data_IF_966835706831
#
_entry.id   IF_966835706831
#
_cell.length_a   1.000
_cell.length_b   1.000
_cell.length_c   1.000
_cell.angle_alpha   90.00
_cell.angle_beta   90.00
_cell.angle_gamma   90.00
#
_symmetry.space_group_name_H-M   'P 1'
#
loop_
_entity.id
_entity.type
_entity.pdbx_description
1 polymer ?
#
# COMPACT_ATOMS: atom_id res chain seq x y z
N UNK A 1 -13.08 23.59 16.10
CA UNK A 1 -11.24 23.07 16.04
C UNK A 1 -10.73 23.44 17.30
N UNK A 2 -10.55 22.26 17.57
CA UNK A 2 -10.27 22.00 18.71
C UNK A 2 -8.11 22.16 18.66
N UNK A 3 -7.24 22.52 18.96
CA UNK A 3 -6.24 22.40 18.66
C UNK A 3 -5.40 21.06 19.37
N UNK A 4 -5.17 20.25 18.29
CA UNK A 4 -4.48 18.54 18.85
C UNK A 4 -3.16 19.24 19.57
N UNK A 5 -2.49 20.19 19.33
CA UNK A 5 -1.39 20.53 19.76
C UNK A 5 -1.42 21.26 21.41
N UNK A 6 -2.36 21.71 21.49
CA UNK A 6 -2.13 22.68 23.30
C UNK A 6 -2.80 21.58 24.28
N UNK A 7 -3.67 20.34 23.57
CA UNK A 7 -4.18 19.29 24.23
C UNK A 7 -2.74 18.45 25.05
N UNK A 8 -1.68 18.25 24.07
CA UNK A 8 -0.22 17.32 24.23
C UNK A 8 0.01 17.76 25.74
N UNK A 9 0.36 19.59 25.41
CA UNK A 9 1.42 20.24 26.72
C UNK A 9 0.68 19.95 28.01
N UNK A 10 -0.62 19.89 28.42
CA UNK A 10 -1.25 19.38 29.62
C UNK A 10 -1.15 17.84 29.99
N UNK A 11 -0.75 16.70 29.19
CA UNK A 11 -0.73 15.40 29.48
C UNK A 11 0.07 15.10 30.25
N UNK A 12 0.22 14.53 31.57
CA UNK A 12 0.76 13.47 31.92
C UNK A 12 1.24 12.36 31.27
N UNK A 13 2.26 11.71 32.17
CA UNK A 13 3.14 10.41 31.86
C UNK A 13 1.78 9.24 31.62
N UNK A 14 1.33 9.31 33.24
CA UNK A 14 0.08 8.50 33.08
C UNK A 14 -1.20 8.94 32.09
N UNK A 15 -1.29 10.10 32.38
CA UNK A 15 -2.44 9.95 30.61
C UNK A 15 -1.95 9.46 29.28
N UNK A 16 -0.91 9.69 28.77
CA UNK A 16 -0.20 9.59 27.75
C UNK A 16 0.01 8.36 27.66
N UNK A 17 0.12 7.60 28.52
CA UNK A 17 0.49 5.94 28.81
C UNK A 17 -1.03 5.29 28.57
N UNK A 18 -2.03 6.36 28.89
CA UNK A 18 -3.23 5.53 29.13
C UNK A 18 -3.95 5.69 27.56
N UNK A 19 -3.48 7.39 27.32
CA UNK A 19 -3.97 7.27 25.87
C UNK A 19 -3.26 6.48 24.68
N UNK A 20 -1.93 6.33 24.43
CA UNK A 20 -1.50 5.27 23.85
C UNK A 20 -1.79 3.88 24.02
N UNK A 21 -2.31 3.30 25.25
CA UNK A 21 -2.70 1.93 25.26
C UNK A 21 -4.24 1.82 24.33
N UNK A 22 -4.93 3.02 24.46
CA UNK A 22 -6.55 3.15 24.12
C UNK A 22 -6.20 3.02 22.66
N UNK A 23 -5.14 3.95 22.03
CA UNK A 23 -5.02 4.53 20.39
C UNK A 23 -4.55 3.26 19.95
N UNK A 24 -3.48 2.18 20.37
CA UNK A 24 -3.21 1.44 20.07
C UNK A 24 -4.09 -0.07 20.07
N UNK A 25 -5.35 0.10 20.99
CA UNK A 25 -6.34 -1.03 21.04
C UNK A 25 -7.05 -0.95 19.86
N UNK A 26 -7.68 0.39 19.62
CA UNK A 26 -8.35 0.89 18.62
C UNK A 26 -8.17 0.55 17.24
N UNK A 27 -6.73 1.76 17.24
CA UNK A 27 -5.94 1.14 15.58
C UNK A 27 -6.08 -0.34 15.53
N UNK A 28 -5.65 -1.36 16.23
CA UNK A 28 -5.17 -2.73 16.04
C UNK A 28 -7.10 -3.10 15.59
N UNK A 29 -7.92 -2.77 16.25
CA UNK A 29 -9.20 -3.15 15.87
C UNK A 29 -9.35 -2.64 14.42
N UNK A 30 -9.37 -1.52 13.89
CA UNK A 30 -9.95 -1.35 12.36
C UNK A 30 -8.58 -1.45 11.87
N UNK A 31 -7.37 -1.85 12.18
CA UNK A 31 -6.71 -2.92 11.00
C UNK A 31 -7.09 -4.28 10.56
N UNK A 32 -7.48 -4.83 11.76
CA UNK A 32 -8.21 -5.84 11.42
C UNK A 32 -9.58 -5.95 10.63
N UNK A 33 -10.34 -4.47 10.96
CA UNK A 33 -11.42 -4.91 9.76
C UNK A 33 -11.07 -4.36 8.19
N UNK A 34 -10.06 -3.33 8.53
CA UNK A 34 -9.74 -3.15 7.29
C UNK A 34 -9.14 -3.96 6.07
N UNK A 35 -7.71 -4.69 7.23
CA UNK A 35 -6.77 -5.46 5.91
C UNK A 35 -7.38 -7.08 6.12
N UNK A 36 -8.05 -7.46 7.11
CA UNK A 36 -8.88 -9.08 7.04
C UNK A 36 -9.63 -9.50 7.07
N UNK A 37 -11.00 -8.32 7.31
CA UNK A 37 -12.07 -8.56 6.94
C UNK A 37 -12.91 -7.95 5.97
N UNK A 38 -12.03 -7.08 5.05
CA UNK A 38 -12.58 -6.32 4.46
C UNK A 38 -13.54 -5.50 4.16
N UNK A 39 -14.25 -4.97 5.68
CA UNK A 39 -14.79 -4.09 6.20
C UNK A 39 -14.87 -2.92 7.44
N UNK A 40 -14.58 -1.82 6.96
CA UNK A 40 -14.31 -0.73 7.43
C UNK A 40 -15.06 -0.23 8.24
N UNK A 41 -14.92 0.42 9.45
CA UNK A 41 -16.50 0.61 10.04
C UNK A 41 -15.90 2.38 10.17
N UNK A 42 -14.64 2.90 9.91
CA UNK A 42 -14.31 4.00 9.67
C UNK A 42 -13.41 4.89 8.72
N UNK A 43 -13.29 6.05 7.88
CA UNK A 43 -13.18 6.21 6.87
C UNK A 43 -11.52 6.20 6.77
N UNK A 44 -11.05 6.32 6.22
CA UNK A 44 -9.47 6.42 5.97
C UNK A 44 -8.86 7.25 6.54
N UNK A 45 -9.88 8.94 6.20
CA UNK A 45 -9.15 10.00 6.87
C UNK A 45 -9.21 9.96 8.68
N UNK A 46 -10.59 9.34 9.44
CA UNK A 46 -10.40 9.04 10.64
C UNK A 46 -9.14 8.11 10.90
N UNK A 47 -8.97 6.59 10.30
CA UNK A 47 -7.87 6.12 11.19
C UNK A 47 -6.52 7.18 10.87
N UNK A 48 -6.39 8.30 9.98
CA UNK A 48 -5.09 8.45 9.39
C UNK A 48 -5.17 9.59 11.02
N UNK A 49 -6.45 10.47 11.27
CA UNK A 49 -6.37 11.18 12.64
C UNK A 49 -5.94 10.39 14.07
N UNK A 50 -6.44 8.76 13.89
CA UNK A 50 -5.73 8.23 15.46
C UNK A 50 -4.29 8.05 15.02
N UNK A 51 -3.50 7.60 13.83
CA UNK A 51 -2.63 7.33 13.88
C UNK A 51 -1.16 8.59 13.80
N UNK A 52 -1.98 10.40 13.65
CA UNK A 52 -1.37 10.77 13.77
C UNK A 52 -1.13 11.42 15.29
N UNK A 53 -2.53 11.42 15.82
CA UNK A 53 -2.57 11.29 17.87
C UNK A 53 -1.21 10.38 18.13
N UNK A 54 -0.94 9.21 17.82
CA UNK A 54 -0.57 8.33 17.82
C UNK A 54 1.09 8.76 17.95
N UNK A 55 1.37 9.34 16.86
CA UNK A 55 2.66 9.97 16.50
C UNK A 55 2.93 11.23 17.29
N UNK A 56 2.50 11.95 17.52
CA UNK A 56 2.20 12.75 18.39
C UNK A 56 2.55 12.93 19.72
N UNK A 57 2.18 11.58 20.27
CA UNK A 57 2.18 11.30 21.79
C UNK A 57 3.78 10.91 21.78
N UNK A 58 3.82 9.49 20.95
CA UNK A 58 5.26 9.08 21.02
C UNK A 58 6.19 9.86 20.76
N UNK A 59 6.36 10.89 19.87
CA UNK A 59 7.49 11.77 19.73
C UNK A 59 7.38 13.02 21.54
N UNK A 60 6.16 12.92 21.54
CA UNK A 60 6.33 13.93 23.15
C UNK A 60 7.09 12.69 24.35
N UNK A 61 6.44 11.59 23.94
CA UNK A 61 6.77 10.84 25.32
C UNK A 61 7.92 9.66 25.08
N UNK A 62 9.12 9.77 24.21
CA UNK A 62 9.78 8.58 23.30
C UNK A 62 9.84 7.14 24.82
N UNK A 63 9.91 7.49 26.00
CA UNK A 63 9.84 6.37 26.95
C UNK A 63 8.78 5.53 27.44
N UNK A 64 7.91 5.89 26.75
CA UNK A 64 6.17 5.21 26.78
C UNK A 64 6.15 4.77 25.57
N UNK A 65 6.79 4.83 24.36
CA UNK A 65 6.72 3.99 23.45
C UNK A 65 6.33 2.64 23.82
N UNK A 66 4.91 1.88 23.33
CA UNK A 66 4.83 0.62 23.62
C UNK A 66 5.57 -0.66 22.74
N UNK A 67 5.54 -1.73 23.47
CA UNK A 67 5.95 -2.87 22.25
C UNK A 67 5.14 -3.04 21.16
N UNK A 68 3.75 -2.65 21.59
CA UNK A 68 2.43 -3.09 20.80
C UNK A 68 1.86 -1.78 19.66
N UNK A 69 3.08 -1.17 19.75
CA UNK A 69 2.95 -0.31 18.94
C UNK A 69 2.45 0.06 17.18
N UNK A 70 1.98 0.93 17.31
CA UNK A 70 1.18 0.65 15.63
C UNK A 70 1.75 0.98 14.71
N UNK A 71 3.22 1.52 14.87
CA UNK A 71 3.95 2.34 14.52
C UNK A 71 4.99 1.37 14.02
N UNK A 72 5.02 0.11 14.91
CA UNK A 72 5.95 -1.02 14.86
C UNK A 72 5.36 -1.99 13.64
N UNK A 73 3.94 -2.16 13.66
CA UNK A 73 3.11 -2.81 12.84
C UNK A 73 2.97 -2.76 11.42
N UNK A 74 2.91 -3.58 10.61
CA UNK A 74 2.86 -3.61 9.14
C UNK A 74 1.43 -4.50 8.85
N UNK A 75 0.62 -4.11 8.16
CA UNK A 75 -0.69 -4.60 7.46
C UNK A 75 -1.45 -5.69 8.99
N UNK A 76 -1.70 -6.67 8.59
CA UNK A 76 -2.50 -7.18 9.20
C UNK A 76 -2.12 -8.65 9.35
N UNK A 77 -2.27 -9.52 10.41
CA UNK A 77 -1.92 -11.06 10.86
C UNK A 77 -2.83 -12.11 10.03
N UNK A 78 -2.35 -12.62 9.29
CA UNK A 78 -3.50 -13.84 8.16
C UNK A 78 -3.33 -14.99 8.99
N UNK A 79 -3.47 -15.23 10.26
CA UNK A 79 -3.50 -16.89 10.11
C UNK A 79 -5.05 -17.23 10.18
N UNK A 80 -6.03 -16.50 10.55
CA UNK A 80 -7.36 -16.73 10.72
C UNK A 80 -7.57 -16.74 9.25
N UNK A 81 -6.51 -16.81 8.07
CA UNK A 81 -7.16 -17.14 6.86
C UNK A 81 -7.99 -17.95 6.60
N UNK A 82 -8.86 -18.76 5.58
CA UNK A 82 -9.05 -19.80 5.24
C UNK A 82 -7.58 -20.11 4.11
N UNK A 83 -7.10 -18.95 3.27
CA UNK A 83 -5.63 -19.43 2.39
C UNK A 83 -4.88 -20.54 2.79
N UNK A 84 -3.99 -20.77 1.86
CA UNK A 84 -2.66 -21.20 2.70
C UNK A 84 -1.89 -19.93 2.86
N UNK A 85 -0.83 -20.17 3.83
CA UNK A 85 0.05 -18.58 3.70
C UNK A 85 1.53 -19.08 3.69
N UNK A 86 2.30 -17.81 3.40
CA UNK A 86 3.57 -17.60 2.41
C UNK A 86 4.29 -17.12 3.41
N UNK A 87 5.31 -17.15 3.33
CA UNK A 87 6.21 -16.49 4.24
C UNK A 87 7.85 -15.77 3.12
N UNK A 88 7.26 -14.33 3.34
CA UNK A 88 8.19 -13.52 2.01
C UNK A 88 9.45 -13.72 2.36
N UNK A 89 10.14 -13.29 1.06
CA UNK A 89 11.51 -14.16 1.60
C UNK A 89 12.26 -12.97 1.55
N UNK A 90 11.79 -12.01 1.71
CA UNK A 90 12.20 -10.21 2.47
C UNK A 90 10.60 -9.87 2.63
N UNK A 91 10.76 -8.96 3.64
CA UNK A 91 9.89 -8.42 4.14
C UNK A 91 9.47 -7.08 3.78
N UNK A 92 7.84 -7.43 3.24
CA UNK A 92 7.34 -6.69 2.56
C UNK A 92 7.15 -5.09 3.27
N UNK A 93 7.52 -3.96 3.29
CA UNK A 93 7.47 -2.71 3.89
C UNK A 93 6.26 -1.74 3.99
N UNK A 94 5.56 -1.05 4.65
CA UNK A 94 4.90 -0.16 4.17
C UNK A 94 5.56 1.55 3.84
N UNK A 95 4.97 2.56 3.35
CA UNK A 95 5.49 3.75 3.37
C UNK A 95 4.80 4.56 4.68
N UNK A 96 5.53 5.72 5.49
CA UNK A 96 5.33 6.68 5.69
C UNK A 96 4.23 7.83 4.94
N UNK A 97 2.87 8.09 5.75
CA UNK A 97 2.99 8.78 4.92
C UNK A 97 3.01 10.87 4.95
N UNK A 98 3.01 11.55 3.70
CA UNK A 98 3.04 13.11 3.86
C UNK A 98 1.63 13.92 3.75
N UNK A 99 1.16 14.61 4.46
CA UNK A 99 -0.16 15.05 4.64
C UNK A 99 -0.14 16.95 4.02
N UNK A 100 1.12 17.27 4.01
CA UNK A 100 1.54 18.71 4.02
C UNK A 100 3.05 18.63 3.16
N UNK A 101 3.35 19.99 2.54
CA UNK A 101 4.38 20.11 1.73
C UNK A 101 5.38 20.32 2.74
N UNK A 102 5.65 20.65 4.15
CA UNK A 102 6.47 20.47 5.39
C UNK A 102 7.26 19.29 5.28
N UNK A 103 5.94 18.30 5.69
CA UNK A 103 6.23 16.92 5.90
C UNK A 103 7.21 16.15 4.62
N UNK A 104 6.81 16.76 3.06
CA UNK A 104 8.09 16.39 1.97
C UNK A 104 8.97 16.58 2.11
N UNK A 105 9.23 18.61 2.33
CA UNK A 105 10.55 19.36 2.85
C UNK A 105 11.15 18.60 3.78
N UNK A 106 10.59 18.06 5.12
CA UNK A 106 11.29 17.47 6.23
C UNK A 106 11.50 15.92 6.04
N UNK A 107 10.98 15.04 4.46
CA UNK A 107 11.84 14.00 4.32
C UNK A 107 12.76 13.95 3.36
N UNK A 108 12.68 15.18 2.13
CA UNK A 108 13.68 15.47 1.28
C UNK A 108 15.21 15.96 2.56
N UNK A 109 15.17 16.66 3.44
CA UNK A 109 15.89 17.42 4.68
C UNK A 109 16.61 15.95 5.20
N UNK A 110 15.77 15.14 5.45
CA UNK A 110 16.60 13.81 6.25
C UNK A 110 17.36 12.82 4.67
N UNK A 111 16.91 12.88 3.83
CA UNK A 111 17.85 12.02 2.74
C UNK A 111 19.23 12.69 2.43
N UNK A 112 18.87 14.22 2.63
CA UNK A 112 20.06 15.06 2.49
C UNK A 112 21.21 14.70 3.45
N UNK A 113 20.68 14.80 4.50
CA UNK A 113 21.63 14.65 5.76
C UNK A 113 22.35 12.83 5.99
N UNK A 114 21.15 12.30 5.48
CA UNK A 114 21.50 10.45 5.45
C UNK A 114 22.61 10.31 4.44
N UNK A 115 22.63 11.04 3.57
CA UNK A 115 23.86 11.05 2.04
C UNK A 115 24.83 12.10 1.96
N UNK A 116 25.07 12.63 3.28
CA UNK A 116 25.49 13.60 3.09
C UNK A 116 26.17 14.78 1.75
N UNK A 117 24.75 15.18 1.47
CA UNK A 117 24.50 15.96 0.51
C UNK A 117 24.47 17.65 0.33
N UNK A 118 25.09 18.59 -0.53
CA UNK A 118 25.13 20.05 0.06
C UNK A 118 23.65 20.28 -0.43
N UNK A 119 23.71 21.45 0.18
CA UNK A 119 22.23 22.25 -0.09
C UNK A 119 21.90 22.14 -1.83
N UNK A 120 22.70 22.76 -2.23
CA UNK A 120 22.91 22.80 -3.73
C UNK A 120 22.53 21.76 -4.75
N UNK A 121 22.90 20.50 -4.16
CA UNK A 121 23.20 18.67 -4.73
C UNK A 121 21.52 18.58 -4.82
N UNK A 122 20.57 18.56 -5.88
CA UNK A 122 19.88 17.80 -6.14
C UNK A 122 19.29 16.38 -5.61
N UNK A 123 18.00 16.00 -5.28
CA UNK A 123 17.75 14.68 -5.18
C UNK A 123 17.04 14.16 -5.70
N UNK A 124 17.59 13.60 -6.61
CA UNK A 124 16.90 12.50 -7.72
C UNK A 124 15.73 11.56 -6.67
N UNK A 125 14.80 12.02 -7.28
CA UNK A 125 13.51 11.18 -6.84
C UNK A 125 12.58 10.99 -7.55
N UNK A 126 11.78 9.95 -7.92
CA UNK A 126 10.70 9.67 -8.56
C UNK A 126 9.32 9.85 -7.64
N UNK A 127 8.34 10.15 -8.88
CA UNK A 127 7.37 10.73 -8.41
C UNK A 127 6.23 9.74 -9.17
N UNK A 128 5.31 8.66 -8.64
CA UNK A 128 4.30 8.10 -8.79
C UNK A 128 2.65 8.19 -8.35
N UNK A 129 1.75 8.05 -9.11
CA UNK A 129 0.45 7.66 -8.71
C UNK A 129 0.36 6.41 -7.31
N UNK A 130 0.44 6.98 -6.76
CA UNK A 130 -0.07 6.16 -5.22
C UNK A 130 -1.17 5.12 -5.73
N UNK A 131 -1.32 3.68 -6.07
CA UNK A 131 -2.48 2.65 -6.56
C UNK A 131 -3.29 2.59 -5.34
N UNK A 132 -4.72 2.76 -5.07
CA UNK A 132 -5.41 2.39 -3.86
C UNK A 132 -5.41 0.47 -3.89
N UNK A 133 -4.83 -0.48 -3.72
CA UNK A 133 -4.97 -1.49 -3.90
C UNK A 133 -4.62 -2.12 -2.72
N UNK A 134 -4.82 -3.58 -3.27
CA UNK A 134 -3.79 -5.06 -2.36
C UNK A 134 -2.76 -5.25 -3.04
N UNK A 135 -1.54 -5.02 -1.79
CA UNK A 135 -0.08 -5.19 -2.08
C UNK A 135 -0.09 -6.64 -2.60
N UNK A 136 0.53 -7.36 -3.49
CA UNK A 136 1.02 -8.44 -4.19
C UNK A 136 2.36 -8.50 -4.68
N UNK A 137 3.27 -9.79 -4.03
CA UNK A 137 4.63 -10.41 -4.32
C UNK A 137 3.90 -11.74 -5.25
N UNK A 138 4.73 -11.32 -6.88
CA UNK A 138 4.84 -12.19 -7.37
C UNK A 138 6.44 -12.92 -7.51
N UNK A 139 6.33 -13.90 -7.57
CA UNK A 139 7.50 -14.53 -7.74
C UNK A 139 7.31 -16.12 -8.78
N UNK A 140 8.70 -15.08 -10.07
CA UNK A 140 8.73 -16.03 -11.36
C UNK A 140 10.29 -17.14 -10.50
N UNK A 141 10.11 -18.35 -11.04
CA UNK A 141 11.31 -19.13 -11.19
C UNK A 141 11.78 -19.55 -12.97
N UNK A 142 12.86 -18.58 -13.10
CA UNK A 142 12.89 -19.27 -14.86
C UNK A 142 12.31 -18.78 -16.05
N UNK A 143 11.52 -17.30 -15.56
CA UNK A 143 10.65 -16.88 -15.74
C UNK A 143 8.77 -16.92 -15.94
N UNK A 144 8.84 -18.42 -15.34
CA UNK A 144 7.07 -18.89 -14.93
C UNK A 144 7.24 -18.54 -13.62
N UNK A 145 5.34 -17.74 -13.45
CA UNK A 145 5.07 -17.48 -12.59
C UNK A 145 4.69 -18.70 -11.54
N UNK A 146 5.23 -19.03 -10.43
CA UNK A 146 5.24 -20.10 -9.73
C UNK A 146 4.46 -20.01 -8.25
N UNK A 147 4.27 -18.63 -7.50
CA UNK A 147 3.97 -18.00 -6.61
C UNK A 147 3.31 -16.69 -7.00
N UNK A 148 2.20 -16.66 -6.17
CA UNK A 148 1.62 -15.27 -5.65
C UNK A 148 1.36 -15.07 -4.35
N UNK A 149 1.83 -13.40 -3.47
CA UNK A 149 1.46 -13.81 -2.17
C UNK A 149 0.39 -12.36 -1.62
N UNK A 150 -0.35 -12.32 -0.70
CA UNK A 150 -0.27 -11.03 -0.46
C UNK A 150 0.24 -10.68 0.52
N UNK A 151 0.41 -9.08 0.97
CA UNK A 151 1.19 -8.58 1.66
C UNK A 151 1.44 -9.12 3.01
N UNK A 152 -0.03 -9.29 3.81
CA UNK A 152 -0.10 -9.77 4.73
C UNK A 152 0.02 -8.47 6.14
N UNK A 153 1.51 -9.25 6.97
CA UNK A 153 1.61 -8.49 8.32
C UNK A 153 3.14 -8.00 7.76
N UNK A 154 3.43 -8.25 6.36
CA UNK A 154 4.77 -7.92 5.74
C UNK A 154 5.84 -8.96 5.60
N UNK A 155 5.77 -9.90 6.62
CA UNK A 155 6.44 -11.36 6.50
C UNK A 155 5.95 -12.11 6.27
N UNK A 156 4.03 -12.51 6.85
CA UNK A 156 3.75 -13.71 6.26
C UNK A 156 2.59 -13.05 5.65
N UNK A 157 1.97 -13.38 4.27
CA UNK A 157 0.95 -12.90 3.23
C UNK A 157 0.08 -14.36 3.21
N UNK A 158 -0.74 -14.21 2.47
CA UNK A 158 -1.99 -15.38 1.99
C UNK A 158 -1.48 -15.88 0.22
N UNK A 159 -1.22 -17.04 0.34
CA UNK A 159 -0.94 -17.49 -1.07
C UNK A 159 -2.64 -17.49 -2.01
N UNK A 160 -1.95 -16.97 -2.97
CA UNK A 160 -3.04 -16.10 -3.79
C UNK A 160 -2.70 -16.46 -5.54
N UNK A 161 -1.79 -17.61 -5.68
CA UNK A 161 -1.58 -17.86 -6.78
C UNK A 161 -2.25 -18.00 -8.07
N UNK A 162 -3.62 -19.17 -7.67
CA UNK A 162 -4.67 -19.24 -8.46
C UNK A 162 -5.15 -18.26 -8.84
N UNK A 163 -5.79 -17.24 -7.76
CA UNK A 163 -6.55 -16.38 -8.50
C UNK A 163 -5.64 -15.13 -9.15
N UNK A 164 -4.40 -14.72 -8.58
CA UNK A 164 -3.85 -13.93 -9.66
C UNK A 164 -3.68 -14.49 -10.66
N UNK A 165 -3.34 -15.91 -11.40
CA UNK A 165 -3.20 -16.47 -12.55
C UNK A 165 -4.78 -15.72 -13.75
N UNK A 166 -6.05 -15.79 -12.53
CA UNK A 166 -7.15 -15.19 -13.47
C UNK A 166 -7.07 -13.98 -13.75
N UNK A 167 -6.28 -12.95 -13.70
CA UNK A 167 -5.87 -11.32 -13.75
C UNK A 167 -5.16 -11.48 -14.57
N UNK A 168 -5.94 -10.93 -16.39
CA UNK A 168 -5.58 -10.70 -17.29
C UNK A 168 -3.72 -10.29 -17.51
N UNK A 169 -3.65 -9.41 -16.87
CA UNK A 169 -3.06 -8.03 -17.19
C UNK A 169 -1.41 -8.99 -16.48
N UNK A 170 -1.24 -10.33 -15.21
CA UNK A 170 -0.38 -10.68 -15.22
C UNK A 170 0.16 -12.10 -16.17
N UNK A 171 1.19 -11.59 -16.80
CA UNK A 171 1.64 -12.64 -17.34
C UNK A 171 1.83 -14.34 -16.87
N UNK A 172 1.33 -15.35 -16.94
CA UNK A 172 2.25 -16.64 -16.87
C UNK A 172 3.78 -16.75 -16.40
N UNK A 173 3.93 -16.50 -17.84
CA UNK A 173 5.22 -16.62 -18.52
C UNK A 173 6.16 -15.25 -18.58
N UNK A 174 6.96 -14.55 -18.80
CA UNK A 174 7.84 -14.03 -18.98
C UNK A 174 8.49 -13.84 -20.20
N UNK A 175 8.48 -13.19 -21.48
CA UNK A 175 9.27 -13.50 -22.14
C UNK A 175 10.40 -12.34 -22.65
N UNK A 176 11.67 -12.74 -22.88
CA UNK A 176 13.12 -12.26 -22.79
C UNK A 176 14.33 -12.88 -22.77
N UNK A 177 14.88 -12.20 -23.40
CA UNK A 177 16.56 -13.03 -23.34
C UNK A 177 17.19 -13.01 -22.11
N UNK A 178 17.07 -11.87 -21.07
CA UNK A 178 18.07 -11.41 -19.63
C UNK A 178 16.82 -11.98 -18.65
N UNK A 179 16.27 -12.98 -18.66
CA UNK A 179 14.79 -13.11 -17.22
C UNK A 179 15.92 -13.86 -16.02
N UNK A 180 15.95 -13.27 -14.77
CA UNK A 180 16.55 -14.13 -13.74
C UNK A 180 16.26 -15.54 -13.64
N UNK A 181 16.56 -16.40 -13.48
CA UNK A 181 16.26 -17.40 -12.81
C UNK A 181 15.35 -17.64 -11.33
N UNK A 182 15.70 -16.21 -10.81
CA UNK A 182 14.43 -15.89 -9.97
C UNK A 182 14.29 -14.58 -9.91
N UNK A 183 13.13 -14.27 -9.93
CA UNK A 183 12.31 -12.51 -10.52
C UNK A 183 11.43 -12.64 -9.13
N UNK A 184 11.35 -11.78 -8.19
CA UNK A 184 9.90 -11.27 -7.45
C UNK A 184 10.01 -9.86 -7.89
N UNK A 185 8.83 -9.58 -8.04
CA UNK A 185 7.76 -7.99 -8.13
C UNK A 185 7.16 -8.01 -7.40
N UNK A 186 6.51 -6.94 -7.31
CA UNK A 186 5.76 -6.19 -5.86
C UNK A 186 5.23 -5.53 -6.47
N UNK A 187 3.27 -5.03 -6.33
CA UNK A 187 2.99 -4.57 -7.23
C UNK A 187 1.60 -3.86 -6.45
N UNK A 188 0.38 -3.60 -7.04
CA UNK A 188 -0.89 -3.58 -6.17
C UNK A 188 -1.68 -3.96 -7.26
N UNK A 189 -2.43 -4.98 -6.88
CA UNK A 189 -3.55 -5.32 -7.35
C UNK A 189 -4.78 -4.25 -7.05
N UNK A 190 -5.51 -4.02 -7.88
CA UNK A 190 -6.96 -3.08 -7.83
C UNK A 190 -8.08 -3.30 -8.53
N UNK A 191 -8.71 -1.95 -8.40
CA UNK A 191 -10.16 -2.36 -9.29
C UNK A 191 -10.83 -1.35 -9.53
N UNK A 192 -10.87 -1.21 -11.15
CA UNK A 192 -11.33 0.43 -11.42
C UNK A 192 -12.76 0.74 -10.95
N UNK A 193 -12.44 2.28 -11.15
CA UNK A 193 -13.69 2.82 -10.40
C UNK A 193 -15.47 2.16 -11.21
N UNK A 194 -15.14 1.76 -12.55
CA UNK A 194 -16.03 1.45 -13.17
C UNK A 194 -16.63 -0.27 -12.52
N UNK A 195 -15.28 -0.73 -12.23
CA UNK A 195 -15.97 -2.60 -12.52
C UNK A 195 -16.37 -2.01 -10.83
N UNK A 196 -15.58 -1.36 -9.62
CA UNK A 196 -16.25 -1.19 -8.28
C UNK A 196 -17.89 -1.15 -8.67
N UNK A 197 -18.43 -0.07 -9.32
CA UNK A 197 -19.59 0.29 -9.72
C UNK A 197 -20.41 -0.88 -9.63
N UNK A 198 -20.17 -1.58 -11.15
CA UNK A 198 -20.55 -2.65 -11.90
C UNK A 198 -21.01 -4.23 -10.56
N UNK A 199 -19.99 -4.33 -10.00
CA UNK A 199 -20.09 -5.06 -8.71
C UNK A 199 -20.16 -5.08 -7.65
N UNK A 200 -20.65 -3.89 -6.94
CA UNK A 200 -21.28 -3.46 -5.88
C UNK A 200 -23.30 -3.26 -6.51
N UNK A 201 -23.49 -2.95 -7.71
CA UNK A 201 -24.57 -2.65 -8.96
C UNK A 201 -25.38 -4.01 -9.06
N UNK A 202 -24.23 -5.35 -9.16
CA UNK A 202 -24.73 -6.83 -9.21
C UNK A 202 -24.93 -7.64 -7.87
N UNK A 203 -24.02 -6.93 -6.61
CA UNK A 203 -24.66 -7.87 -5.32
C UNK A 203 -25.63 -6.73 -4.84
N UNK A 204 -26.30 -5.64 -4.86
CA UNK A 204 -27.31 -5.11 -4.68
C UNK A 204 -28.39 -5.79 -5.15
N UNK A 205 -28.52 -6.19 -6.15
CA UNK A 205 -29.46 -6.77 -7.38
C UNK A 205 -29.62 -8.46 -6.85
N UNK A 206 -29.14 -9.04 -6.44
CA UNK A 206 -28.46 -10.27 -5.30
C UNK A 206 -29.14 -10.47 -3.95
N UNK A 207 -28.87 -8.90 -3.00
CA UNK A 207 -29.03 -9.23 -2.08
C UNK A 207 -27.68 -9.57 -1.23
N UNK A 208 -26.67 -9.22 -2.18
CA UNK A 208 -25.32 -9.60 -0.98
C UNK A 208 -24.82 -8.51 -0.97
N UNK A 209 -23.38 -8.38 -0.37
CA UNK A 209 -23.04 -7.81 0.50
C UNK A 209 -22.14 -6.70 -0.58
N UNK A 210 -22.64 -5.47 0.26
CA UNK A 210 -21.64 -4.61 -0.80
C UNK A 210 -20.15 -4.16 0.33
N UNK A 211 -19.13 -3.74 -1.25
CA UNK A 211 -18.23 -3.34 -0.64
C UNK A 211 -18.01 -1.69 -0.62
N UNK A 212 -16.97 -1.20 0.31
CA UNK A 212 -17.09 -0.12 0.92
C UNK A 212 -16.42 1.06 -0.04
N UNK A 213 -15.47 0.49 -0.64
CA UNK A 213 -14.33 1.31 -1.83
C UNK A 213 -13.63 0.37 -2.74
N UNK A 214 -13.32 0.48 -3.49
CA UNK A 214 -12.54 -0.17 -4.56
C UNK A 214 -11.41 -1.21 -4.20
N UNK A 215 -10.67 -0.83 -3.51
CA UNK A 215 -9.12 -1.47 -2.84
C UNK A 215 -10.27 -2.35 -1.90
N UNK A 216 -11.40 -2.19 -0.92
CA UNK A 216 -11.98 -3.17 -0.54
C UNK A 216 -12.39 -4.56 -1.23
N UNK A 217 -12.82 -3.88 -2.36
CA UNK A 217 -13.65 -5.16 -3.67
C UNK A 217 -12.62 -5.62 -4.37
N UNK A 218 -11.38 -5.30 -4.82
CA UNK A 218 -10.31 -6.01 -5.10
C UNK A 218 -9.46 -6.78 -4.22
N UNK A 219 -9.62 -6.37 -2.93
CA UNK A 219 -8.83 -7.49 -1.70
C UNK A 219 -9.93 -8.53 -1.17
N UNK A 220 -10.94 -8.20 -1.33
CA UNK A 220 -11.80 -9.64 -1.17
C UNK A 220 -12.28 -10.07 -2.32
N UNK A 221 -11.86 -9.63 -3.66
CA UNK A 221 -12.21 -10.62 -4.78
C UNK A 221 -11.36 -11.28 -5.19
N UNK A 222 -9.51 -10.88 -4.52
CA UNK A 222 -8.43 -11.76 -4.63
C UNK A 222 -8.18 -12.51 -3.81
N UNK A 223 -9.03 -12.82 -2.93
CA UNK A 223 -8.36 -13.58 -1.49
C UNK A 223 -9.66 -14.76 -1.21
N UNK A 224 -10.21 -14.57 -2.24
CA UNK A 224 -11.09 -16.04 -2.92
C UNK A 224 -10.44 -17.30 -2.48
N UNK A 225 -11.52 -18.53 -2.02
CA UNK A 225 -10.69 -19.74 -2.18
C UNK A 225 -11.08 -20.61 -3.47
N UNK A 226 -12.17 -20.24 -4.20
CA UNK A 226 -12.08 -20.15 -5.79
C UNK A 226 -12.07 -19.43 -6.29
N UNK A 227 -11.02 -19.69 -7.29
CA UNK A 227 -10.48 -18.59 -8.03
C UNK A 227 -11.12 -18.22 -9.17
N UNK A 228 -12.46 -19.00 -9.45
CA UNK A 228 -13.27 -18.81 -10.28
C UNK A 228 -14.23 -17.81 -10.21
N UNK A 229 -14.41 -17.01 -8.99
CA UNK A 229 -15.04 -15.89 -8.34
C UNK A 229 -13.91 -14.87 -8.75
N UNK A 230 -12.46 -14.97 -8.17
CA UNK A 230 -11.87 -13.92 -8.49
C UNK A 230 -11.79 -13.62 -10.21
N UNK A 231 -12.01 -14.74 -11.12
CA UNK A 231 -11.82 -14.50 -12.72
C UNK A 231 -13.42 -13.54 -13.12
N UNK A 232 -14.42 -13.99 -12.39
CA UNK A 232 -15.55 -13.21 -12.88
C UNK A 232 -15.85 -12.27 -12.06
N UNK A 233 -14.91 -11.50 -11.37
CA UNK A 233 -14.69 -10.42 -10.69
C UNK A 233 -13.34 -9.26 -11.37
N UNK A 234 -13.91 -8.62 -12.44
CA UNK A 234 -12.32 -7.42 -12.94
C UNK A 234 -11.72 -6.98 -12.20
N UNK A 235 -10.31 -7.68 -11.59
CA UNK A 235 -9.39 -6.75 -11.12
C UNK A 235 -8.06 -6.59 -12.27
N UNK A 236 -7.34 -5.76 -12.19
CA UNK A 236 -6.20 -5.51 -12.34
C UNK A 236 -4.97 -5.35 -11.94
N UNK A 237 -3.99 -4.99 -12.73
CA UNK A 237 -2.47 -5.39 -11.91
C UNK A 237 -1.61 -3.92 -12.24
N UNK A 238 -0.33 -3.72 -11.03
CA UNK A 238 0.12 -2.41 -10.99
C UNK A 238 1.53 -2.97 -10.60
N UNK A 239 2.77 -3.23 -11.38
CA UNK A 239 3.82 -3.52 -10.89
C UNK A 239 4.29 -1.96 -10.15
N UNK A 240 4.99 -2.23 -8.87
CA UNK A 240 5.53 -1.11 -8.08
C UNK A 240 7.19 -0.81 -8.29
N UNK A 241 8.02 -2.35 -7.46
CA UNK A 241 8.78 -2.74 -7.42
C UNK A 241 9.49 -3.71 -7.60
N UNK A 242 10.63 -4.45 -7.83
CA UNK A 242 11.18 -4.89 -8.81
C UNK A 242 12.09 -5.59 -7.08
N UNK A 243 11.60 -7.03 -6.15
CA UNK A 243 12.23 -7.08 -5.10
C UNK A 243 13.80 -7.03 -5.46
N UNK A 244 14.61 -7.20 -4.30
CA UNK A 244 16.31 -7.13 -3.95
C UNK A 244 16.61 -8.52 -5.10
N UNK A 245 16.31 -9.01 -6.11
CA UNK A 245 17.04 -10.09 -6.71
C UNK A 245 17.97 -9.46 -7.53
N UNK A 246 19.41 -9.30 -7.67
CA UNK A 246 20.70 -8.65 -8.57
C UNK A 246 19.93 -7.55 -9.47
N UNK A 247 20.04 -6.50 -9.07
CA UNK A 247 20.24 -5.12 -9.78
C UNK A 247 19.99 -5.50 -11.37
N UNK A 248 18.74 -5.81 -11.65
CA UNK A 248 17.98 -5.81 -13.00
C UNK A 248 18.83 -3.85 -13.23
N UNK A 249 19.98 -3.60 -13.88
CA UNK A 249 20.18 -2.86 -15.03
C UNK A 249 19.82 -3.79 -15.65
N UNK A 250 18.50 -2.94 -16.76
CA UNK A 250 17.95 -3.46 -17.86
C UNK A 250 16.32 -3.97 -17.52
N UNK A 251 15.51 -2.94 -18.03
CA UNK A 251 14.30 -3.36 -17.41
C UNK A 251 13.22 -4.04 -18.71
N UNK A 252 13.48 -5.40 -18.85
CA UNK A 252 13.13 -6.14 -20.20
C UNK A 252 12.14 -6.81 -19.14
N UNK A 253 12.29 -7.79 -18.00
CA UNK A 253 11.11 -8.28 -18.02
C UNK A 253 10.11 -7.54 -16.75
N UNK A 254 10.78 -6.38 -15.92
CA UNK A 254 9.38 -5.84 -15.44
C UNK A 254 8.86 -4.99 -16.11
N UNK A 255 9.18 -4.22 -17.09
CA UNK A 255 8.18 -3.85 -18.17
C UNK A 255 7.16 -4.77 -18.74
N UNK A 256 7.10 -6.20 -18.75
CA UNK A 256 5.82 -6.99 -19.01
C UNK A 256 4.91 -7.54 -17.92
N UNK A 257 5.41 -6.44 -16.44
CA UNK A 257 4.23 -6.63 -15.67
C UNK A 257 3.05 -4.92 -15.75
N UNK A 258 2.50 -4.81 -15.95
CA UNK A 258 1.86 -4.02 -16.32
C UNK A 258 2.13 -2.75 -15.10
N UNK A 259 2.35 -1.30 -15.42
CA UNK A 259 2.89 -0.48 -14.71
C UNK A 259 4.28 -0.11 -14.74
N UNK A 260 5.40 -0.61 -15.73
CA UNK A 260 6.34 -0.46 -15.99
C UNK A 260 5.69 -0.37 -17.91
N UNK A 261 5.63 1.11 -17.87
CA UNK A 261 5.17 1.77 -18.77
C UNK A 261 3.59 2.67 -19.54
N UNK A 262 2.92 2.18 -18.74
CA UNK A 262 1.61 2.80 -19.22
C UNK A 262 0.85 3.43 -18.40
N UNK A 263 -0.03 4.79 -18.70
CA UNK A 263 -1.65 4.90 -18.50
C UNK A 263 -1.32 5.97 -17.22
N UNK A 264 -0.44 5.83 -16.41
CA UNK A 264 -0.04 6.68 -14.83
C UNK A 264 1.36 6.98 -15.03
N UNK A 265 1.46 8.18 -15.46
CA UNK A 265 3.36 8.75 -15.74
C UNK A 265 3.82 8.36 -14.26
N UNK A 266 5.24 7.84 -14.50
CA UNK A 266 6.21 7.58 -13.41
C UNK A 266 7.01 8.61 -14.03
N UNK A 267 7.34 9.60 -13.12
CA UNK A 267 7.95 11.04 -13.28
C UNK A 267 9.34 10.86 -12.47
N UNK A 268 10.45 10.94 -13.27
CA UNK A 268 11.79 11.45 -12.70
C UNK A 268 11.61 12.77 -12.14
N UNK A 269 12.45 13.64 -10.99
CA UNK A 269 11.67 14.81 -10.38
C UNK A 269 13.39 14.94 -10.09
N UNK A 270 13.78 15.94 -10.10
CA UNK A 270 15.13 16.63 -9.72
C UNK A 270 14.74 17.56 -8.30
N UNK A 271 14.61 17.11 -7.03
CA UNK A 271 14.78 17.73 -5.76
C UNK A 271 13.03 17.90 -5.52
N UNK A 272 13.12 19.02 -4.50
CA UNK A 272 11.41 19.31 -3.66
C UNK A 272 10.78 19.93 -4.56
N UNK A 273 10.93 20.39 -5.23
CA UNK A 273 10.02 21.76 -5.49
C UNK A 273 9.35 21.05 -6.49
N UNK A 274 10.13 20.06 -7.25
CA UNK A 274 9.56 19.02 -8.66
C UNK A 274 8.84 18.14 -7.95
N UNK A 275 9.14 17.39 -6.72
CA UNK A 275 8.28 17.12 -6.38
C UNK A 275 7.05 17.10 -5.60
N UNK A 276 7.07 18.42 -5.21
CA UNK A 276 5.54 18.97 -4.66
C UNK A 276 4.90 19.44 -6.08
N UNK A 277 5.54 20.31 -6.59
CA UNK A 277 4.43 20.40 -8.38
C UNK A 277 4.09 19.41 -8.80
N UNK A 278 4.54 18.23 -8.54
CA UNK A 278 3.91 16.76 -9.20
C UNK A 278 2.89 16.38 -8.61
N UNK A 279 3.49 16.23 -6.62
CA UNK A 279 2.04 15.78 -6.41
C UNK A 279 1.09 16.76 -5.90
N UNK A 280 0.85 17.92 -6.12
CA UNK A 280 -0.14 18.91 -6.55
C UNK A 280 -0.75 18.58 -7.37
N UNK A 281 -0.05 18.43 -9.19
CA UNK A 281 -0.76 18.27 -10.21
C UNK A 281 -2.02 16.88 -10.17
N UNK A 282 -0.91 15.80 -9.44
CA UNK A 282 -1.54 14.58 -9.64
C UNK A 282 -3.06 14.74 -8.44
N UNK A 283 -2.91 15.80 -7.80
CA UNK A 283 -4.05 16.21 -6.79
C UNK A 283 -5.38 16.52 -7.29
N UNK A 284 -4.54 17.79 -8.48
CA UNK A 284 -5.88 18.46 -9.33
C UNK A 284 -6.32 17.59 -10.13
N UNK A 285 -6.01 16.43 -10.83
CA UNK A 285 -6.58 15.51 -11.64
C UNK A 285 -7.39 14.51 -11.05
N UNK A 286 -7.47 13.97 -9.53
CA UNK A 286 -7.96 13.07 -9.15
C UNK A 286 -9.32 13.74 -8.78
N UNK A 287 -9.03 15.28 -8.57
CA UNK A 287 -10.34 16.13 -7.77
C UNK A 287 -11.30 16.90 -8.81
N UNK A 288 -10.71 16.78 -10.22
CA UNK A 288 -11.13 17.46 -11.24
C UNK A 288 -12.58 16.78 -11.53
N UNK A 289 -13.96 17.07 -11.58
CA UNK A 289 -14.95 16.45 -11.94
C UNK A 289 -14.75 15.84 -13.28
N UNK A 290 -15.41 14.35 -13.38
CA UNK A 290 -15.15 13.47 -14.91
C UNK A 290 -15.68 14.67 -15.71
N UNK A 291 -15.07 14.66 -16.80
CA UNK A 291 -15.70 15.61 -17.79
C UNK A 291 -16.76 14.97 -18.28
N UNK A 292 -17.83 15.31 -18.81
CA UNK A 292 -19.45 14.43 -19.00
C UNK A 292 -19.57 14.44 -20.66
#
# INVERSE_FOLDING_TARGET
MVNADSDLESFSDADAANELMRLAKTIAHHNRLYHADDAPEISDADYDALMRRNNALEAAFPHLIRADSPNAQVGAAVEASPLSKVTHAKRMMSLDNAFSHEDTQDFVARIRRFLNLSEDEPVALTAEDKIDGLSCSLRYEKGVLVQAATRGDGQVGEDVTANVRTIADIPEKLIGDNIPDLFEIRGEIYMSKADFAALNAAQQNSGGKLFANPRNAAAGSLRQKDASVTASRRCASRASHSGPCRRLRDGEAAAQVPGEGEGHERRGVEGEEEALAEGDRITAEDTAPEAT
#
